data_IF_256945666124
#
_entry.id   IF_256945666124
#
_cell.length_a   1.000
_cell.length_b   1.000
_cell.length_c   1.000
_cell.angle_alpha   90.00
_cell.angle_beta   90.00
_cell.angle_gamma   90.00
#
_symmetry.space_group_name_H-M   'P 1'
#
loop_
_entity.id
_entity.type
_entity.pdbx_description
1 polymer ?
#
# COMPACT_ATOMS: atom_id res chain seq x y z
N UNK A 1 -3.08 -0.52 28.51
CA UNK A 1 -3.72 0.32 27.14
C UNK A 1 -4.99 0.31 26.90
N UNK A 2 -6.02 0.35 27.26
CA UNK A 2 -7.04 0.49 25.76
C UNK A 2 -6.83 0.71 24.73
N UNK A 3 -7.77 0.13 23.68
CA UNK A 3 -7.47 0.48 22.15
C UNK A 3 -7.83 1.76 21.34
N UNK A 4 -8.19 2.54 21.88
CA UNK A 4 -8.74 3.83 21.40
C UNK A 4 -7.16 4.85 22.01
N UNK A 5 -6.77 4.43 22.91
CA UNK A 5 -5.35 5.41 23.40
C UNK A 5 -4.24 4.39 22.83
N UNK A 6 -4.88 2.90 22.63
CA UNK A 6 -3.26 2.49 21.52
C UNK A 6 -3.39 3.29 20.12
N UNK A 7 -4.72 2.86 19.18
CA UNK A 7 -5.07 3.89 18.26
C UNK A 7 -4.73 5.05 17.77
N UNK A 8 -4.62 6.05 18.85
CA UNK A 8 -3.87 7.42 18.53
C UNK A 8 -2.83 7.54 18.64
N UNK A 9 -1.96 6.52 20.02
CA UNK A 9 -0.74 6.59 19.97
C UNK A 9 -0.04 5.71 18.58
N UNK A 10 -0.30 5.35 17.76
CA UNK A 10 0.22 3.99 16.86
C UNK A 10 -0.27 4.65 15.56
N UNK A 11 -1.07 5.87 15.33
CA UNK A 11 -1.86 6.43 14.22
C UNK A 11 -2.27 5.72 13.11
N UNK A 12 -3.01 4.75 13.73
CA UNK A 12 -3.69 3.49 13.51
C UNK A 12 -4.71 3.18 13.83
N UNK A 13 -5.95 2.69 12.48
CA UNK A 13 -7.37 2.69 13.15
C UNK A 13 -7.31 1.54 14.14
N UNK A 14 -8.77 1.71 14.74
CA UNK A 14 -9.10 0.33 16.00
C UNK A 14 -9.39 -0.79 15.07
N UNK A 15 -9.71 -0.76 13.98
CA UNK A 15 -9.98 -2.31 12.79
C UNK A 15 -8.56 -2.46 12.68
N UNK A 16 -7.95 -1.71 12.24
CA UNK A 16 -6.37 -2.54 12.00
C UNK A 16 -5.65 -3.20 13.19
N UNK A 17 -5.72 -2.27 14.39
CA UNK A 17 -5.57 -3.57 15.40
C UNK A 17 -6.30 -4.88 15.28
N UNK A 18 -7.77 -4.37 15.42
CA UNK A 18 -8.32 -6.09 15.22
C UNK A 18 -7.47 -6.78 14.34
N UNK A 19 -7.64 -6.45 13.40
CA UNK A 19 -7.16 -7.38 12.06
C UNK A 19 -5.99 -7.88 12.59
N UNK A 20 -4.65 -6.91 13.49
CA UNK A 20 -3.83 -7.42 13.72
C UNK A 20 -4.37 -8.66 14.52
N UNK A 21 -5.00 -8.82 15.87
CA UNK A 21 -5.57 -9.53 16.82
C UNK A 21 -6.23 -10.83 15.96
N UNK A 22 -7.12 -10.43 14.82
CA UNK A 22 -7.65 -11.67 14.41
C UNK A 22 -5.82 -12.63 13.39
N UNK A 23 -5.48 -11.80 12.95
CA UNK A 23 -3.96 -12.13 12.35
C UNK A 23 -2.95 -13.23 13.69
N UNK A 24 -3.57 -13.09 14.80
CA UNK A 24 -2.24 -14.02 16.05
C UNK A 24 -1.25 -13.20 16.15
N UNK A 25 -1.22 -11.76 16.01
CA UNK A 25 0.24 -10.97 15.85
C UNK A 25 0.03 -10.89 17.46
N UNK A 26 -0.61 -10.20 18.34
CA UNK A 26 -0.63 -9.50 19.31
C UNK A 26 -1.95 -10.52 20.15
N UNK A 27 -2.03 -10.77 21.51
CA UNK A 27 -3.10 -10.93 22.22
C UNK A 27 -3.69 -10.09 23.32
N UNK A 28 -4.67 -9.32 23.36
CA UNK A 28 -5.14 -8.25 24.56
C UNK A 28 -5.36 -8.69 25.74
N UNK A 29 -5.06 -8.56 26.60
CA UNK A 29 -6.03 -8.59 28.00
C UNK A 29 -7.33 -8.43 28.18
N UNK A 30 -7.92 -9.81 28.00
CA UNK A 30 -9.38 -9.40 28.30
C UNK A 30 -9.68 -9.71 29.10
N UNK A 31 -10.81 -8.70 29.66
CA UNK A 31 -11.76 -8.21 31.62
C UNK A 31 -12.86 -8.77 30.78
N UNK A 32 -13.72 -9.36 31.38
CA UNK A 32 -15.39 -9.54 31.54
C UNK A 32 -16.09 -8.91 32.62
N UNK A 33 -16.32 -7.49 32.27
CA UNK A 33 -16.95 -6.69 33.50
C UNK A 33 -18.95 -6.43 32.87
N UNK A 34 -19.58 -6.98 33.65
CA UNK A 34 -20.98 -7.01 33.40
C UNK A 34 -21.40 -7.31 32.45
N UNK A 35 -21.21 -8.49 31.53
CA UNK A 35 -21.41 -8.69 30.31
C UNK A 35 -20.85 -8.12 28.93
N UNK A 36 -19.93 -6.69 29.43
CA UNK A 36 -18.66 -6.19 28.31
C UNK A 36 -17.54 -6.91 28.67
N UNK A 37 -16.51 -7.28 27.34
CA UNK A 37 -15.56 -7.45 27.01
C UNK A 37 -14.40 -6.16 27.00
N UNK A 38 -13.52 -5.99 28.24
CA UNK A 38 -12.66 -5.15 27.97
C UNK A 38 -11.53 -5.55 27.59
N UNK A 39 -11.16 -4.93 26.33
CA UNK A 39 -9.06 -5.46 25.74
C UNK A 39 -8.33 -4.11 26.65
N UNK A 40 -7.16 -4.42 27.26
CA UNK A 40 -6.11 -4.01 27.64
C UNK A 40 -5.20 -4.51 26.83
N UNK A 41 -3.70 -4.17 26.12
CA UNK A 41 -2.85 -3.78 25.69
C UNK A 41 -1.72 -3.41 26.31
N UNK A 42 -0.71 -4.65 26.95
CA UNK A 42 0.35 -4.53 27.29
C UNK A 42 1.45 -3.98 26.58
N UNK A 43 2.73 -3.35 27.29
CA UNK A 43 3.94 -3.08 26.43
C UNK A 43 4.37 -3.84 25.66
N UNK A 44 4.42 -5.33 25.91
CA UNK A 44 4.93 -6.07 24.87
C UNK A 44 3.70 -6.36 23.49
N UNK A 45 2.72 -5.89 23.62
CA UNK A 45 1.84 -5.84 22.55
C UNK A 45 1.97 -4.54 21.94
N UNK A 46 2.25 -3.20 22.19
CA UNK A 46 2.51 -2.31 22.14
C UNK A 46 3.64 -2.34 21.10
N UNK A 47 4.87 -2.87 21.58
CA UNK A 47 6.18 -2.89 20.91
C UNK A 47 6.03 -3.76 19.98
N UNK A 48 4.95 -4.70 19.36
CA UNK A 48 5.46 -5.66 18.42
C UNK A 48 4.14 -4.86 17.59
N UNK A 49 3.22 -4.15 17.82
CA UNK A 49 1.99 -3.35 16.80
C UNK A 49 3.23 -2.83 16.41
N UNK A 50 4.24 -1.45 17.00
CA UNK A 50 5.21 -1.00 16.23
C UNK A 50 6.01 -1.32 15.42
N UNK A 51 6.42 -3.18 15.67
CA UNK A 51 7.60 -3.61 14.48
C UNK A 51 6.64 -3.77 13.89
N UNK A 52 5.53 -4.26 13.86
CA UNK A 52 4.47 -4.64 12.38
C UNK A 52 4.21 -3.29 11.65
N UNK A 53 3.58 -2.28 12.40
CA UNK A 53 3.83 -1.04 11.71
C UNK A 53 5.03 -1.01 10.67
N UNK A 54 5.92 -0.82 11.19
CA UNK A 54 7.31 -0.23 10.55
C UNK A 54 7.15 -1.25 9.61
N UNK A 55 7.20 -2.53 9.45
CA UNK A 55 7.40 -3.51 8.65
C UNK A 55 6.40 -3.41 7.11
N UNK A 56 5.05 -3.42 7.74
CA UNK A 56 3.72 -2.80 6.45
C UNK A 56 4.34 -0.89 6.15
N UNK A 57 5.31 -0.48 6.60
CA UNK A 57 5.64 0.78 5.97
C UNK A 57 6.60 0.15 5.25
N UNK A 58 7.28 -0.53 5.18
CA UNK A 58 8.28 -1.54 3.80
C UNK A 58 7.67 -2.04 3.31
N UNK A 59 6.25 -2.02 2.85
CA UNK A 59 5.58 -2.74 2.26
C UNK A 59 5.29 -4.64 2.15
N UNK A 60 6.11 -5.26 3.23
CA UNK A 60 5.97 -6.92 3.99
C UNK A 60 4.49 -7.10 3.40
N UNK A 61 4.38 -8.25 3.26
CA UNK A 61 3.02 -8.58 3.19
C UNK A 61 2.69 -9.26 4.99
N UNK A 62 1.38 -9.11 4.52
CA UNK A 62 1.41 -10.15 6.44
C UNK A 62 1.42 -11.73 6.40
N UNK A 63 1.98 -12.43 5.67
CA UNK A 63 2.86 -13.66 5.55
C UNK A 63 4.05 -13.65 5.64
N UNK A 64 4.80 -12.33 5.07
CA UNK A 64 6.05 -12.55 5.06
C UNK A 64 6.47 -11.92 6.81
N UNK A 65 5.73 -11.20 7.58
CA UNK A 65 5.92 -10.90 8.40
C UNK A 65 5.97 -11.89 9.81
N UNK A 66 4.70 -12.53 9.30
CA UNK A 66 4.93 -14.17 10.23
C UNK A 66 5.91 -14.80 10.24
N UNK A 67 6.66 -15.19 8.75
CA UNK A 67 7.70 -15.62 8.65
C UNK A 67 8.74 -14.83 9.52
N UNK A 68 8.86 -13.52 9.18
CA UNK A 68 9.98 -12.93 10.19
C UNK A 68 9.85 -13.30 11.69
N UNK A 69 8.66 -13.36 12.07
CA UNK A 69 8.09 -13.51 13.71
C UNK A 69 8.68 -15.22 13.65
N UNK A 70 8.78 -15.88 12.86
CA UNK A 70 8.51 -17.81 13.16
C UNK A 70 10.00 -18.25 13.06
N UNK A 71 10.77 -17.67 12.29
CA UNK A 71 12.06 -17.91 11.65
C UNK A 71 13.02 -16.76 11.89
N UNK A 72 13.43 -15.96 12.92
CA UNK A 72 14.33 -15.20 13.01
C UNK A 72 15.71 -15.31 12.22
N UNK A 73 16.19 -16.71 11.91
CA UNK A 73 17.05 -17.00 11.57
C UNK A 73 16.98 -16.90 10.07
N UNK A 74 16.07 -16.79 9.44
CA UNK A 74 16.11 -16.55 8.04
C UNK A 74 15.96 -15.09 7.06
N UNK A 75 15.76 -14.05 8.72
CA UNK A 75 15.58 -12.80 8.57
C UNK A 75 16.40 -11.82 7.15
N UNK A 76 17.82 -12.29 6.92
CA UNK A 76 18.26 -11.66 5.39
C UNK A 76 18.09 -12.56 4.15
N UNK A 77 17.21 -13.78 4.31
CA UNK A 77 16.75 -14.49 3.12
C UNK A 77 15.42 -14.12 2.90
N UNK A 78 14.65 -13.90 4.00
CA UNK A 78 12.90 -13.29 3.60
C UNK A 78 13.07 -11.68 3.58
N UNK A 79 14.23 -10.72 3.70
CA UNK A 79 14.61 -9.48 3.22
C UNK A 79 14.80 -9.47 1.87
N UNK A 80 16.02 -10.11 1.60
CA UNK A 80 16.50 -10.05 -0.06
C UNK A 80 15.30 -10.49 -0.73
N UNK A 81 14.89 -11.80 -0.48
CA UNK A 81 13.44 -12.13 -1.50
C UNK A 81 12.53 -11.19 -1.23
N UNK A 82 12.27 -10.62 -0.41
CA UNK A 82 11.52 -9.10 -0.50
C UNK A 82 11.77 -8.15 -1.49
N UNK A 83 13.28 -7.58 -1.26
CA UNK A 83 13.44 -6.90 -2.31
C UNK A 83 13.55 -6.63 -3.25
N UNK A 84 13.68 -8.40 -3.89
CA UNK A 84 13.96 -8.84 -5.17
C UNK A 84 12.40 -8.90 -5.95
N UNK A 85 11.33 -8.65 -5.46
CA UNK A 85 10.41 -8.90 -5.24
C UNK A 85 9.70 -7.44 -5.66
N UNK A 86 10.14 -6.28 -4.65
CA UNK A 86 10.05 -4.82 -5.56
C UNK A 86 11.20 -4.43 -6.48
N UNK A 87 11.62 -4.88 -6.48
CA UNK A 87 12.92 -4.19 -7.92
C UNK A 87 11.54 -5.01 -8.93
N UNK A 88 11.37 -5.76 -9.35
CA UNK A 88 10.73 -6.65 -9.91
C UNK A 88 9.11 -5.86 -10.05
N UNK A 89 8.59 -5.15 -9.23
CA UNK A 89 7.33 -4.65 -9.36
C UNK A 89 7.77 -2.64 -9.88
N UNK A 90 8.92 -2.39 -9.63
CA UNK A 90 9.72 -1.33 -10.49
C UNK A 90 9.27 -1.46 -11.55
N UNK A 91 10.41 -2.38 -11.74
CA UNK A 91 10.43 -2.81 -13.50
C UNK A 91 9.41 -2.89 -14.19
N UNK A 92 8.56 -3.66 -13.42
CA UNK A 92 6.85 -3.63 -14.20
C UNK A 92 6.16 -2.20 -13.88
N UNK A 93 5.91 -1.60 -12.93
CA UNK A 93 5.37 -0.33 -13.26
C UNK A 93 6.38 1.20 -14.15
N UNK A 94 7.52 0.61 -14.17
CA UNK A 94 7.99 1.30 -14.89
C UNK A 94 7.62 1.58 -16.64
N UNK A 95 7.77 0.06 -16.99
CA UNK A 95 7.07 -0.52 -18.26
C UNK A 95 5.59 -0.07 -18.64
N UNK A 96 4.64 -0.24 -17.25
CA UNK A 96 3.43 0.72 -17.56
C UNK A 96 3.89 1.94 -17.44
N UNK A 97 4.29 2.67 -17.13
CA UNK A 97 4.60 3.95 -17.33
C UNK A 97 5.33 4.23 -18.91
N UNK A 98 6.01 3.30 -19.50
CA UNK A 98 5.93 3.80 -20.62
C UNK A 98 5.21 3.37 -21.54
N UNK A 99 4.21 2.45 -21.47
CA UNK A 99 3.20 2.08 -22.48
C UNK A 99 2.23 3.35 -22.05
N UNK A 100 1.92 3.83 -21.20
CA UNK A 100 1.30 5.09 -21.35
C UNK A 100 1.61 6.26 -21.86
N UNK A 101 2.75 6.54 -21.63
CA UNK A 101 3.36 7.60 -22.51
C UNK A 101 3.47 7.70 -24.02
N UNK A 102 3.18 6.30 -25.01
CA UNK A 102 3.10 5.82 -25.61
C UNK A 102 1.62 5.74 -26.44
N UNK A 103 0.92 6.09 -25.35
CA UNK A 103 -0.56 5.88 -25.56
C UNK A 103 -1.08 7.84 -26.28
N UNK A 104 -1.94 7.04 -27.60
CA UNK A 104 -1.98 8.52 -28.26
C UNK A 104 -3.64 8.90 -27.59
N UNK A 105 -3.41 9.52 -26.98
CA UNK A 105 -4.90 10.28 -26.30
C UNK A 105 -5.50 11.42 -27.78
N UNK A 106 -4.90 11.68 -28.58
CA UNK A 106 -5.97 12.37 -29.21
C UNK A 106 -7.20 11.26 -29.98
N UNK A 107 -7.12 9.97 -30.05
CA UNK A 107 -8.29 9.53 -30.67
C UNK A 107 -8.94 8.77 -29.72
N UNK A 108 -8.98 8.57 -28.27
CA UNK A 108 -9.48 8.23 -27.29
C UNK A 108 -10.40 8.82 -26.93
N UNK A 109 -11.71 8.23 -26.61
CA UNK A 109 -12.92 8.93 -26.44
C UNK A 109 -13.64 8.56 -25.36
N UNK A 110 -13.45 7.09 -24.86
CA UNK A 110 -13.88 6.59 -23.67
C UNK A 110 -13.02 5.30 -23.53
N UNK A 111 -12.93 4.93 -22.01
CA UNK A 111 -11.77 3.57 -22.00
C UNK A 111 -11.90 2.48 -22.05
N UNK A 112 -12.96 2.30 -22.86
CA UNK A 112 -12.47 1.03 -24.51
C UNK A 112 -11.29 1.37 -25.28
N UNK A 113 -11.59 2.12 -25.57
CA UNK A 113 -10.29 2.74 -26.66
C UNK A 113 -9.20 2.92 -25.95
N UNK A 114 -8.46 3.35 -24.66
CA UNK A 114 -7.65 3.24 -23.67
C UNK A 114 -7.23 1.62 -23.49
N UNK A 115 -8.55 0.77 -23.40
CA UNK A 115 -7.39 -0.34 -23.24
C UNK A 115 -7.12 -1.24 -24.70
N UNK A 116 -7.62 -1.16 -25.46
CA UNK A 116 -7.48 -1.61 -26.49
C UNK A 116 -5.91 -0.91 -27.55
N UNK A 117 -6.13 0.15 -27.14
CA UNK A 117 -4.61 1.11 -27.39
C UNK A 117 -3.25 0.40 -26.92
N UNK A 118 -3.77 0.63 -25.38
CA UNK A 118 -2.67 -0.65 -24.45
C UNK A 118 -2.31 -2.09 -24.86
N UNK A 119 -3.55 -2.48 -24.85
CA UNK A 119 -3.30 -4.39 -25.48
C UNK A 119 -2.48 -4.16 -26.76
N UNK A 120 -2.98 -3.44 -27.91
CA UNK A 120 -1.99 -3.17 -29.13
C UNK A 120 -0.36 -2.72 -28.92
N UNK A 121 -0.37 -2.11 -28.02
CA UNK A 121 1.13 -1.39 -27.37
C UNK A 121 1.48 -2.99 -26.90
N UNK A 122 1.20 -3.66 -26.06
CA UNK A 122 1.66 -4.60 -25.18
C UNK A 122 1.43 -5.75 -25.84
N UNK A 123 1.64 -5.88 -26.90
CA UNK A 123 1.90 -7.22 -28.37
C UNK A 123 3.18 -7.09 -28.43
N UNK A 124 3.63 -5.77 -28.76
CA UNK A 124 4.75 -5.16 -29.15
C UNK A 124 6.25 -5.62 -28.03
N UNK A 125 5.57 -5.57 -26.84
CA UNK A 125 6.92 -5.74 -25.36
C UNK A 125 6.62 -6.69 -24.90
N UNK A 126 7.79 -7.29 -24.08
CA UNK A 126 7.81 -8.96 -23.61
C UNK A 126 6.75 -8.46 -22.06
N UNK A 127 6.11 -7.93 -22.14
CA UNK A 127 5.54 -7.79 -20.76
C UNK A 127 4.14 -8.94 -20.93
N UNK A 128 3.69 -9.73 -21.93
CA UNK A 128 2.39 -10.93 -21.89
C UNK A 128 2.87 -11.95 -20.39
N UNK A 129 4.48 -12.02 -20.76
CA UNK A 129 4.80 -13.00 -19.01
C UNK A 129 4.30 -12.50 -17.59
N UNK A 130 4.23 -10.87 -17.35
CA UNK A 130 3.68 -10.43 -16.15
C UNK A 130 2.57 -10.47 -16.24
N UNK A 131 1.94 -9.98 -17.17
CA UNK A 131 -0.20 -9.71 -17.09
C UNK A 131 -0.43 -11.12 -16.87
N UNK A 132 -0.23 -12.27 -17.55
CA UNK A 132 -0.72 -13.42 -17.46
C UNK A 132 -0.93 -14.20 -15.75
N UNK A 133 0.30 -14.14 -14.76
CA UNK A 133 0.16 -14.37 -13.65
C UNK A 133 -0.33 -12.93 -12.71
N UNK A 134 -0.80 -11.91 -13.11
CA UNK A 134 -1.66 -10.60 -12.79
C UNK A 134 -2.74 -11.85 -11.65
N UNK A 135 -2.43 -11.50 -10.21
CA UNK A 135 -3.77 -12.17 -9.80
C UNK A 135 -4.28 -10.94 -9.21
N UNK A 136 -5.68 -10.66 -10.28
CA UNK A 136 -6.09 -9.04 -9.87
C UNK A 136 -6.86 -9.32 -8.22
N UNK A 137 -7.03 -10.57 -7.92
CA UNK A 137 -7.72 -10.50 -6.00
C UNK A 137 -6.37 -9.75 -5.41
N UNK A 138 -5.17 -9.92 -5.45
CA UNK A 138 -4.34 -8.90 -4.66
C UNK A 138 -4.69 -7.69 -4.44
N UNK A 139 -5.58 -6.93 -5.46
CA UNK A 139 -5.54 -5.60 -5.53
C UNK A 139 -6.89 -4.87 -4.49
N UNK A 140 -7.51 -6.34 -3.84
CA UNK A 140 -8.18 -5.83 -3.02
C UNK A 140 -7.86 -5.73 -1.16
N UNK A 141 -6.21 -6.78 -1.09
CA UNK A 141 -5.99 -6.43 0.49
C UNK A 141 -5.34 -5.08 0.42
N UNK A 142 -4.35 -4.51 -0.10
CA UNK A 142 -3.00 -3.77 -0.06
C UNK A 142 -3.94 -2.21 0.93
N UNK A 143 -4.84 -2.11 1.00
CA UNK A 143 -4.88 -0.51 2.03
C UNK A 143 -5.79 -0.52 2.51
N UNK A 144 -6.29 -1.97 3.19
CA UNK A 144 -7.34 -1.52 4.46
C UNK A 144 -6.60 -1.52 5.63
N UNK A 145 -4.88 -1.63 5.51
CA UNK A 145 -4.03 -0.71 6.75
C UNK A 145 -4.21 0.27 6.67
N UNK A 146 -3.81 1.31 5.56
CA UNK A 146 -4.19 2.64 5.28
C UNK A 146 -5.65 3.03 4.72
N UNK A 147 -6.36 2.78 5.61
CA UNK A 147 -7.72 3.53 5.54
C UNK A 147 -7.54 4.97 5.30
N UNK A 148 -6.79 5.69 4.48
CA UNK A 148 -6.71 7.47 3.86
C UNK A 148 -7.90 7.66 3.66
N UNK A 149 -9.35 7.19 3.91
CA UNK A 149 -10.54 7.67 3.44
C UNK A 149 -11.03 8.29 4.84
N UNK A 150 -11.06 8.36 6.50
CA UNK A 150 -11.17 8.34 7.32
C UNK A 150 -9.91 9.47 8.09
N UNK A 151 -8.62 9.66 7.56
CA UNK A 151 -8.04 10.44 8.16
C UNK A 151 -8.51 11.69 7.34
N UNK A 152 -9.62 12.81 7.99
CA UNK A 152 -9.79 14.45 7.55
C UNK A 152 -8.88 15.17 8.20
N UNK A 153 -7.83 14.80 7.84
CA UNK A 153 -6.71 15.69 9.15
C UNK A 153 -5.65 16.79 8.15
N UNK A 154 -5.57 17.95 8.33
CA UNK A 154 -4.65 18.31 7.65
C UNK A 154 -3.31 17.91 7.07
N UNK A 155 -2.72 16.75 8.34
CA UNK A 155 -1.67 15.70 7.77
C UNK A 155 -1.69 15.45 6.56
N UNK A 156 -2.93 14.75 5.95
CA UNK A 156 -3.22 13.79 5.00
C UNK A 156 -3.16 15.09 3.74
N UNK A 157 -3.73 16.16 3.86
CA UNK A 157 -3.25 17.36 2.70
C UNK A 157 -2.20 17.58 3.14
N UNK A 158 -1.09 17.62 3.40
CA UNK A 158 0.37 17.62 3.72
C UNK A 158 1.34 16.69 2.28
N UNK A 159 0.89 15.71 3.23
CA UNK A 159 1.47 14.27 2.47
C UNK A 159 1.28 13.99 1.03
N UNK A 160 -0.35 14.21 0.46
CA UNK A 160 -1.04 14.51 -0.54
C UNK A 160 0.09 15.67 -1.27
N UNK A 161 0.12 16.06 -1.24
CA UNK A 161 1.07 17.74 -2.19
C UNK A 161 2.49 17.49 -1.49
N UNK A 162 3.31 16.26 -0.69
CA UNK A 162 4.61 15.66 -0.47
C UNK A 162 4.72 14.83 -2.13
N UNK A 163 3.68 13.75 -2.14
CA UNK A 163 3.75 13.27 -2.96
C UNK A 163 3.42 13.55 -4.46
N UNK A 164 2.06 14.03 -3.99
CA UNK A 164 1.99 15.23 -5.45
C UNK A 164 3.43 15.70 -6.02
N UNK A 165 3.82 16.49 -5.36
CA UNK A 165 5.32 17.09 -5.14
C UNK A 165 6.22 16.18 -5.91
N UNK A 166 6.74 15.45 -5.07
CA UNK A 166 7.67 14.35 -5.78
C UNK A 166 7.46 13.46 -7.44
N UNK A 167 5.95 13.47 -7.69
CA UNK A 167 5.41 12.85 -8.76
C UNK A 167 5.64 13.82 -9.31
N UNK A 168 5.23 15.40 -9.53
CA UNK A 168 5.60 16.10 -10.36
C UNK A 168 7.08 16.89 -10.81
N UNK A 169 8.04 16.37 -9.88
CA UNK A 169 9.56 16.56 -9.71
C UNK A 169 10.10 15.39 -10.52
N UNK A 170 9.49 14.04 -10.70
CA UNK A 170 9.84 12.64 -11.14
C UNK A 170 9.89 13.28 -12.35
N UNK A 171 8.21 13.59 -13.02
CA UNK A 171 7.53 13.89 -14.04
C UNK A 171 7.14 15.44 -14.86
N UNK A 172 8.38 16.09 -15.13
CA UNK A 172 8.32 17.36 -15.44
C UNK A 172 7.03 17.79 -16.35
N UNK A 173 6.82 17.38 -17.60
CA UNK A 173 6.17 17.41 -18.73
C UNK A 173 4.88 17.31 -17.87
N UNK A 174 3.97 16.45 -17.14
CA UNK A 174 2.72 16.62 -16.56
C UNK A 174 2.53 17.73 -16.20
N UNK A 175 3.87 18.80 -15.27
CA UNK A 175 3.17 19.93 -15.09
C UNK A 175 2.80 21.04 -15.70
N UNK A 176 3.29 20.71 -16.85
CA UNK A 176 3.51 21.76 -17.87
C UNK A 176 1.91 21.95 -18.65
N UNK A 177 1.32 20.72 -18.74
CA UNK A 177 -0.15 20.66 -19.43
C UNK A 177 -1.00 20.59 -18.31
N UNK A 178 -1.29 21.03 -17.16
CA UNK A 178 -2.28 21.28 -16.04
C UNK A 178 -1.82 22.79 -16.09
N UNK A 179 -0.93 23.45 -16.24
CA UNK A 179 -1.22 25.04 -16.48
C UNK A 179 -1.26 25.30 -17.56
N UNK A 180 -1.38 25.06 -18.63
CA UNK A 180 -2.17 25.51 -19.98
C UNK A 180 -3.68 25.66 -20.34
N UNK A 181 -4.39 25.32 -19.07
CA UNK A 181 -5.84 24.92 -19.44
C UNK A 181 -6.72 26.01 -18.79
N UNK A 182 -5.92 27.25 -18.34
CA UNK A 182 -6.91 28.63 -18.03
C UNK A 182 -6.27 29.44 -18.76
N UNK A 183 -6.94 29.94 -19.82
CA UNK A 183 -6.94 31.00 -20.71
C UNK A 183 -7.94 30.52 -21.54
N UNK A 184 -9.42 31.09 -21.61
CA UNK A 184 -10.14 31.24 -22.83
C UNK A 184 -11.30 30.79 -22.27
#
# INVERSE_FOLDING_TARGET
MKIKELSNLLNVSQKTIRYYEDCGFIMPLTQNKSGRIFRDYDEAAITQLKTIIGLRKLRFSIDEIKALFAEPEKLAEICNTHRNNLEREIGVMTQICKLLDDVDFSHINEAKDLTEQVEMLRRETILDDYFSDYDLSTFDEPFTDYDLRKQKTDEHKEYSKLVASSYYFAHPKVKSNLQGGAIG
#
